data_IF_894490189938
#
_entry.id   IF_894490189938
#
_cell.length_a   1.000
_cell.length_b   1.000
_cell.length_c   1.000
_cell.angle_alpha   90.00
_cell.angle_beta   90.00
_cell.angle_gamma   90.00
#
_symmetry.space_group_name_H-M   'P 1'
#
loop_
_entity.id
_entity.type
_entity.pdbx_description
1 polymer ?
#
# COMPACT_ATOMS: atom_id res chain seq x y z
N UNK A 1 10.08 -24.61 29.29
CA UNK A 1 10.15 -22.89 28.31
C UNK A 1 11.55 -23.06 27.64
N UNK A 2 12.52 -23.32 28.45
CA UNK A 2 14.01 -22.99 27.79
C UNK A 2 13.84 -23.31 26.15
N UNK A 3 13.53 -24.58 25.82
CA UNK A 3 13.80 -25.31 24.44
C UNK A 3 12.85 -24.11 23.39
N UNK A 4 11.52 -24.01 23.87
CA UNK A 4 10.46 -23.20 23.18
C UNK A 4 11.38 -21.70 22.52
N UNK A 5 11.85 -20.98 23.69
CA UNK A 5 12.73 -19.28 23.46
C UNK A 5 13.98 -19.86 22.69
N UNK A 6 14.75 -20.52 22.85
CA UNK A 6 15.72 -20.92 21.91
C UNK A 6 15.37 -21.51 20.30
N UNK A 7 14.46 -22.21 20.54
CA UNK A 7 13.64 -21.97 18.65
C UNK A 7 13.45 -20.87 17.98
N UNK A 8 12.70 -19.84 19.03
CA UNK A 8 12.22 -19.05 18.34
C UNK A 8 13.41 -17.58 17.84
N UNK A 9 14.45 -17.97 18.63
CA UNK A 9 15.65 -16.96 19.04
C UNK A 9 16.37 -17.31 17.81
N UNK A 10 16.33 -18.71 17.63
CA UNK A 10 17.05 -19.49 16.37
C UNK A 10 16.75 -19.32 15.03
N UNK A 11 15.40 -19.35 14.82
CA UNK A 11 14.59 -18.80 13.48
C UNK A 11 14.72 -17.91 13.61
N UNK A 12 14.61 -16.14 14.56
CA UNK A 12 15.02 -14.65 14.25
C UNK A 12 15.90 -14.85 13.69
N UNK A 13 17.55 -15.67 14.02
CA UNK A 13 18.64 -15.49 13.30
C UNK A 13 18.63 -15.73 11.96
N UNK A 14 18.28 -16.91 11.74
CA UNK A 14 18.58 -17.56 10.41
C UNK A 14 17.49 -16.73 9.48
N UNK A 15 16.34 -15.99 9.82
CA UNK A 15 15.63 -15.42 9.07
C UNK A 15 16.18 -14.28 8.36
N UNK A 16 17.50 -13.56 9.10
CA UNK A 16 17.82 -12.69 8.72
C UNK A 16 19.00 -13.23 7.34
N UNK A 17 19.51 -14.49 7.30
CA UNK A 17 19.78 -14.73 5.92
C UNK A 17 19.09 -15.36 4.79
N UNK A 18 18.12 -15.95 5.60
CA UNK A 18 17.16 -17.00 4.93
C UNK A 18 15.37 -16.70 5.84
N UNK A 19 14.76 -15.62 4.93
CA UNK A 19 13.81 -14.86 5.14
C UNK A 19 12.36 -16.53 5.02
N UNK A 20 12.67 -17.61 4.19
CA UNK A 20 11.40 -18.32 3.84
C UNK A 20 11.42 -19.41 5.07
N UNK A 21 12.19 -19.12 6.41
CA UNK A 21 12.25 -19.89 7.05
C UNK A 21 10.86 -19.89 8.25
N UNK A 22 10.56 -18.20 8.09
CA UNK A 22 9.26 -17.70 9.03
C UNK A 22 8.29 -18.55 8.91
N UNK A 23 7.88 -18.70 7.44
CA UNK A 23 6.96 -19.41 6.49
C UNK A 23 6.83 -21.06 7.74
N UNK A 24 7.15 -21.26 8.38
CA UNK A 24 7.23 -22.68 8.97
C UNK A 24 7.14 -21.99 10.23
N UNK A 25 7.02 -20.90 10.86
CA UNK A 25 6.62 -20.86 12.25
C UNK A 25 4.87 -20.24 12.71
N UNK A 26 4.31 -20.84 12.81
CA UNK A 26 2.66 -20.42 14.11
C UNK A 26 2.95 -19.47 14.72
N UNK A 27 2.62 -18.51 14.72
CA UNK A 27 2.64 -17.54 15.54
C UNK A 27 1.53 -17.77 16.72
N UNK A 28 0.21 -18.24 16.43
CA UNK A 28 -0.71 -18.06 16.90
C UNK A 28 -0.45 -18.98 18.13
N UNK A 29 -0.25 -20.54 17.40
CA UNK A 29 -0.24 -21.72 18.55
C UNK A 29 0.92 -21.75 19.00
N UNK A 30 1.87 -20.99 18.77
CA UNK A 30 3.45 -20.35 19.80
C UNK A 30 2.48 -19.75 21.12
N UNK A 31 2.23 -18.57 20.55
CA UNK A 31 1.52 -18.18 21.75
C UNK A 31 0.66 -18.77 23.14
N UNK A 32 -0.45 -19.77 22.33
CA UNK A 32 -1.11 -20.99 22.87
C UNK A 32 -0.50 -21.71 24.00
N UNK A 33 0.48 -22.59 23.31
CA UNK A 33 1.58 -23.32 24.19
C UNK A 33 2.12 -22.59 24.76
N UNK A 34 3.30 -21.36 24.23
CA UNK A 34 3.58 -20.47 25.31
C UNK A 34 3.07 -20.44 26.71
N UNK A 35 1.97 -19.53 26.26
CA UNK A 35 0.78 -19.28 27.50
C UNK A 35 0.22 -20.64 28.53
N UNK A 36 0.05 -21.61 28.15
CA UNK A 36 0.06 -23.06 28.78
C UNK A 36 1.07 -23.26 29.69
N UNK A 37 2.52 -23.59 28.76
CA UNK A 37 3.58 -23.29 29.61
C UNK A 37 3.78 -22.63 31.15
N UNK A 38 3.41 -21.11 30.59
CA UNK A 38 3.98 -20.18 31.83
C UNK A 38 2.71 -20.37 32.96
N UNK A 39 1.64 -20.96 32.98
CA UNK A 39 0.64 -20.65 33.17
C UNK A 39 -0.64 -19.53 33.29
N UNK A 40 -0.28 -18.60 32.08
CA UNK A 40 -1.21 -17.57 31.71
C UNK A 40 -2.59 -17.81 31.55
N UNK A 41 -3.47 -17.37 32.27
CA UNK A 41 -4.91 -17.45 32.17
C UNK A 41 -5.31 -16.87 30.70
N UNK A 42 -5.94 -18.00 30.29
CA UNK A 42 -6.28 -18.43 28.90
C UNK A 42 -7.11 -17.42 28.43
N UNK A 43 -8.13 -16.09 29.65
CA UNK A 43 -8.92 -15.06 29.58
C UNK A 43 -8.28 -14.20 28.82
N UNK A 44 -6.80 -14.08 29.06
CA UNK A 44 -5.91 -12.98 28.35
C UNK A 44 -5.04 -13.43 27.20
N UNK A 45 -5.55 -14.29 26.64
CA UNK A 45 -5.53 -14.83 25.27
C UNK A 45 -6.56 -14.58 24.46
N UNK A 46 -6.26 -13.79 23.13
CA UNK A 46 -7.24 -14.06 22.14
C UNK A 46 -7.97 -15.04 21.71
N UNK A 47 -8.67 -15.46 21.39
CA UNK A 47 -9.45 -16.50 21.15
C UNK A 47 -9.19 -16.86 19.04
N UNK A 48 -9.08 -17.73 18.69
CA UNK A 48 -8.71 -17.91 17.54
C UNK A 48 -9.39 -17.20 16.36
N UNK A 49 -11.05 -17.28 16.77
CA UNK A 49 -11.97 -16.96 15.74
C UNK A 49 -12.31 -15.44 15.81
N UNK A 50 -11.39 -15.00 17.51
CA UNK A 50 -11.57 -13.52 17.09
C UNK A 50 -10.70 -13.33 16.52
N UNK A 51 -9.35 -13.78 16.83
CA UNK A 51 -8.27 -13.15 15.89
C UNK A 51 -8.27 -13.30 14.54
N UNK A 52 -8.84 -14.36 14.06
CA UNK A 52 -9.40 -14.46 12.49
C UNK A 52 -10.47 -13.47 12.02
N UNK A 53 -11.40 -12.99 13.09
CA UNK A 53 -12.10 -11.36 12.80
C UNK A 53 -11.40 -10.84 12.28
N UNK A 54 -10.65 -10.08 13.74
CA UNK A 54 -9.77 -9.36 13.47
C UNK A 54 -8.74 -9.15 12.26
N UNK A 55 -8.07 -10.34 11.94
CA UNK A 55 -7.49 -10.53 10.51
C UNK A 55 -8.53 -9.96 9.40
N UNK A 56 -9.79 -10.26 9.53
CA UNK A 56 -10.47 -10.34 8.30
C UNK A 56 -10.91 -8.81 8.04
N UNK A 57 -11.02 -7.99 9.36
CA UNK A 57 -11.40 -6.56 9.34
C UNK A 57 -10.34 -5.36 9.03
N UNK A 58 -9.07 -6.49 9.21
CA UNK A 58 -7.72 -5.53 9.11
C UNK A 58 -7.44 -5.34 7.48
N UNK A 59 -8.09 -6.87 6.86
CA UNK A 59 -7.86 -6.99 5.35
C UNK A 59 -9.11 -6.06 4.75
N UNK A 60 -9.80 -5.62 5.27
CA UNK A 60 -11.27 -4.76 4.33
C UNK A 60 -10.89 -3.61 4.43
N UNK A 61 -9.76 -3.31 5.60
CA UNK A 61 -9.88 -2.13 5.94
C UNK A 61 -8.45 -1.42 4.99
N UNK A 62 -8.09 -2.50 4.76
CA UNK A 62 -6.33 -1.90 3.82
C UNK A 62 -7.03 -2.04 2.59
N UNK A 63 -8.04 -2.90 1.80
CA UNK A 63 -8.23 -3.04 0.62
C UNK A 63 -9.33 -1.56 0.55
N UNK A 64 -10.11 -0.90 1.60
CA UNK A 64 -10.75 0.15 1.66
C UNK A 64 -9.39 1.57 1.32
N UNK A 65 -8.47 1.07 1.81
CA UNK A 65 -7.67 1.94 2.22
C UNK A 65 -6.71 2.32 0.82
N UNK A 66 -6.37 1.02 0.17
CA UNK A 66 -6.04 0.98 -1.17
C UNK A 66 -7.03 1.53 -2.13
N UNK A 67 -8.31 1.27 -2.55
CA UNK A 67 -9.39 1.72 -2.89
C UNK A 67 -9.18 3.41 -3.32
N UNK A 68 -9.28 3.91 -1.51
CA UNK A 68 -9.17 5.35 -1.86
C UNK A 68 -8.00 6.17 -2.27
N UNK A 69 -6.33 5.53 -1.66
CA UNK A 69 -5.50 5.95 -2.55
C UNK A 69 -5.58 5.89 -3.78
N UNK A 70 -5.88 4.49 -4.41
CA UNK A 70 -5.83 4.58 -5.98
C UNK A 70 -6.77 5.91 -6.55
N UNK A 71 -8.16 6.19 -6.15
CA UNK A 71 -9.19 7.34 -6.50
C UNK A 71 -8.50 8.61 -6.53
N UNK A 72 -8.07 8.83 -5.72
CA UNK A 72 -7.02 9.96 -5.18
C UNK A 72 -6.30 10.50 -6.21
N UNK A 73 -5.11 9.14 -6.43
CA UNK A 73 -4.34 9.42 -7.46
C UNK A 73 -5.19 9.62 -8.63
N UNK A 74 -5.82 8.96 -9.24
CA UNK A 74 -6.71 8.95 -10.61
C UNK A 74 -7.28 10.39 -10.74
N UNK A 75 -8.16 11.06 -9.53
CA UNK A 75 -8.02 12.50 -9.40
C UNK A 75 -7.42 13.23 -9.16
N UNK A 76 -6.19 13.00 -9.03
CA UNK A 76 -4.75 14.25 -9.01
C UNK A 76 -4.59 13.76 -10.22
N UNK A 77 -3.94 13.08 -10.82
CA UNK A 77 -3.76 12.64 -12.46
C UNK A 77 -5.18 13.49 -13.62
N UNK A 78 -6.47 13.05 -13.01
CA UNK A 78 -7.38 14.00 -14.17
C UNK A 78 -7.41 15.40 -14.08
N UNK A 79 -7.07 16.01 -12.51
CA UNK A 79 -6.95 17.30 -12.47
C UNK A 79 -5.68 18.12 -13.23
N UNK A 80 -4.65 17.10 -13.41
CA UNK A 80 -3.31 17.89 -13.73
C UNK A 80 -3.38 17.62 -15.46
N UNK A 81 -3.87 16.62 -15.65
CA UNK A 81 -4.44 16.22 -17.37
C UNK A 81 -5.45 17.50 -17.96
N UNK A 82 -6.15 17.88 -16.81
CA UNK A 82 -7.41 18.90 -17.23
C UNK A 82 -6.77 20.48 -16.54
N UNK A 83 -5.62 20.69 -16.32
CA UNK A 83 -4.96 21.80 -16.43
C UNK A 83 -4.10 21.41 -17.41
N UNK A 84 -3.39 20.71 -17.72
CA UNK A 84 -2.61 20.56 -19.17
C UNK A 84 -3.54 21.41 -20.52
N UNK A 85 -4.98 20.45 -20.75
CA UNK A 85 -5.67 20.77 -21.46
C UNK A 85 -5.93 22.15 -21.62
N UNK A 86 -6.55 22.65 -20.30
CA UNK A 86 -6.63 23.95 -20.13
C UNK A 86 -5.30 25.36 -20.60
N UNK A 87 -4.32 24.54 -20.29
CA UNK A 87 -2.90 25.38 -20.90
C UNK A 87 -2.90 25.57 -22.00
N UNK A 88 -3.00 24.33 -22.53
CA UNK A 88 -2.71 23.99 -23.89
C UNK A 88 -4.32 24.47 -25.10
N UNK A 89 -4.85 24.36 -25.05
CA UNK A 89 -6.05 25.32 -25.64
C UNK A 89 -6.06 26.18 -25.51
N UNK A 90 -5.18 27.11 -24.51
CA UNK A 90 -5.28 28.31 -24.70
C UNK A 90 -3.86 28.84 -25.29
N UNK A 91 -2.46 28.02 -24.83
CA UNK A 91 -1.56 28.42 -25.61
C UNK A 91 -1.76 27.44 -27.05
N UNK A 92 -2.19 26.58 -27.84
CA UNK A 92 -2.51 26.03 -28.94
C UNK A 92 -3.62 27.68 -29.70
N UNK A 93 -4.58 27.62 -29.17
CA UNK A 93 -5.06 29.03 -29.84
C UNK A 93 -4.32 29.99 -29.88
N UNK A 94 -3.33 30.33 -28.86
CA UNK A 94 -2.43 31.44 -28.92
C UNK A 94 -1.18 31.27 -30.05
N UNK A 95 -0.85 29.61 -30.43
CA UNK A 95 -0.19 29.14 -31.30
C UNK A 95 -1.09 29.24 -32.63
N UNK A 96 -2.13 29.32 -32.79
CA UNK A 96 -2.95 29.36 -34.28
C UNK A 96 -3.57 31.10 -34.46
N UNK A 97 -3.32 31.83 -33.38
CA UNK A 97 -3.62 32.71 -34.08
C UNK A 97 -1.97 33.80 -34.27
N UNK A 98 -1.24 33.18 -33.68
CA UNK A 98 0.45 33.75 -34.15
C UNK A 98 0.76 32.74 -35.90
N UNK A 99 0.19 31.66 -35.45
CA UNK A 99 0.56 31.12 -37.15
C UNK A 99 -0.58 31.97 -37.92
N UNK A 100 -2.11 32.52 -38.04
CA UNK A 100 -2.87 33.04 -38.95
C UNK A 100 -2.21 34.57 -38.83
N UNK A 101 -1.79 35.17 -37.85
CA UNK A 101 -0.87 36.58 -38.13
C UNK A 101 -0.13 36.51 -38.85
N UNK A 102 0.45 35.30 -39.07
CA UNK A 102 2.10 35.36 -40.13
C UNK A 102 1.15 34.89 -41.49
N UNK A 103 0.15 36.04 -41.98
CA UNK A 103 -0.25 35.94 -43.51
C UNK A 103 0.87 37.33 -43.78
N UNK A 104 2.15 36.86 -44.31
CA UNK A 104 3.20 37.42 -45.27
C UNK A 104 2.36 38.60 -45.92
N UNK A 105 2.97 39.89 -45.65
CA UNK A 105 2.54 40.69 -46.55
C UNK A 105 3.45 40.92 -47.97
N UNK A 106 3.03 39.72 -49.05
CA UNK A 106 3.68 39.98 -50.46
C UNK A 106 4.19 41.57 -50.56
N UNK A 107 5.28 41.84 -50.69
CA UNK A 107 5.74 43.07 -51.26
C UNK A 107 5.51 43.10 -52.98
N UNK A 108 4.62 43.75 -53.49
CA UNK A 108 4.43 44.02 -54.82
C UNK A 108 4.72 45.27 -54.96
N UNK A 109 5.90 45.62 -55.71
CA UNK A 109 6.45 47.24 -56.32
C UNK A 109 5.12 48.07 -56.71
#
# INVERSE_FOLDING_TARGET
TNAVDRFITTIGAVAQAKPDVLDKFDSDKWADVYSEMLGVDPELIVADDKVALIRQQRAQQQAQMQQAAMAQQAASAAKDMSQVNTQEKNGLTDLMNQFSGYTIPQGGS
#
